data_IF_433917275514
#
_entry.id   IF_433917275514
#
_cell.length_a   1.000
_cell.length_b   1.000
_cell.length_c   1.000
_cell.angle_alpha   90.00
_cell.angle_beta   90.00
_cell.angle_gamma   90.00
#
_symmetry.space_group_name_H-M   'P 1'
#
loop_
_entity.id
_entity.type
_entity.pdbx_description
1 polymer ?
#
# COMPACT_ATOMS: atom_id res chain seq x y z
N UNK A 1 88.76 9.02 -48.12
CA UNK A 1 87.91 9.75 -47.22
C UNK A 1 86.64 9.52 -47.25
N UNK A 2 85.64 8.99 -48.31
CA UNK A 2 84.45 9.23 -48.71
C UNK A 2 83.53 8.14 -48.17
N UNK A 3 84.66 6.75 -48.11
CA UNK A 3 83.86 5.35 -47.31
C UNK A 3 83.73 5.32 -46.14
N UNK A 4 84.29 6.13 -45.29
CA UNK A 4 84.47 6.24 -43.94
C UNK A 4 82.76 6.70 -43.39
N UNK A 5 82.93 7.98 -44.35
CA UNK A 5 81.74 9.00 -43.96
C UNK A 5 80.12 7.77 -44.13
N UNK A 6 80.00 7.16 -45.49
CA UNK A 6 78.92 6.48 -45.03
C UNK A 6 78.17 5.30 -44.46
N UNK A 7 79.52 4.51 -43.74
CA UNK A 7 79.11 3.68 -42.59
C UNK A 7 79.06 3.89 -41.55
N UNK A 8 79.80 5.69 -41.12
CA UNK A 8 79.34 6.27 -40.08
C UNK A 8 77.94 6.74 -39.66
N UNK A 9 77.03 7.17 -40.46
CA UNK A 9 75.67 7.98 -40.98
C UNK A 9 75.34 6.21 -40.82
N UNK A 10 74.97 5.21 -41.38
CA UNK A 10 74.49 4.10 -41.49
C UNK A 10 74.29 3.52 -39.68
N UNK A 11 75.53 3.30 -39.53
CA UNK A 11 75.64 3.57 -38.15
C UNK A 11 74.43 4.13 -36.68
N UNK A 12 74.58 5.47 -37.20
CA UNK A 12 73.72 6.51 -36.19
C UNK A 12 72.38 6.01 -36.82
N UNK A 13 71.62 5.89 -37.87
CA UNK A 13 70.33 5.67 -38.63
C UNK A 13 70.14 4.25 -37.70
N UNK A 14 70.90 3.29 -37.67
CA UNK A 14 70.53 1.88 -36.99
C UNK A 14 70.44 2.32 -35.58
N UNK A 15 71.19 3.09 -34.82
CA UNK A 15 71.29 3.18 -33.36
C UNK A 15 70.06 3.70 -32.89
N UNK A 16 69.90 5.24 -34.27
CA UNK A 16 68.85 5.48 -33.58
C UNK A 16 67.29 5.05 -33.49
N UNK A 17 67.05 3.96 -35.22
CA UNK A 17 66.18 3.28 -34.95
C UNK A 17 65.86 2.20 -33.75
N UNK A 18 66.86 1.61 -32.99
CA UNK A 18 67.48 0.54 -32.28
C UNK A 18 66.65 1.39 -31.15
N UNK A 19 67.39 2.53 -30.66
CA UNK A 19 66.72 3.13 -29.78
C UNK A 19 65.67 3.65 -29.46
N UNK A 20 64.87 3.99 -30.81
CA UNK A 20 63.23 4.00 -31.21
C UNK A 20 62.48 3.17 -30.82
N UNK A 21 63.07 2.06 -31.09
CA UNK A 21 62.29 0.40 -31.15
C UNK A 21 62.47 -0.35 -29.60
N UNK A 22 63.28 0.68 -28.94
CA UNK A 22 63.67 0.39 -27.17
C UNK A 22 62.84 1.64 -26.46
N UNK A 23 62.45 2.36 -27.42
CA UNK A 23 61.16 3.27 -26.31
C UNK A 23 60.19 2.17 -26.09
N UNK A 24 60.32 1.33 -25.27
CA UNK A 24 59.34 0.35 -24.83
C UNK A 24 57.89 0.64 -24.02
N UNK A 25 56.80 0.09 -24.53
CA UNK A 25 55.73 0.15 -24.12
C UNK A 25 55.86 1.02 -22.66
N UNK A 26 55.53 2.33 -22.58
CA UNK A 26 55.12 2.28 -21.06
C UNK A 26 54.42 1.92 -20.03
N UNK A 27 55.04 0.88 -19.49
CA UNK A 27 54.50 0.33 -18.36
C UNK A 27 53.18 1.02 -17.44
N UNK A 28 52.05 0.87 -17.78
CA UNK A 28 51.17 1.54 -17.23
C UNK A 28 50.91 0.84 -15.37
N UNK A 29 51.48 1.32 -14.50
CA UNK A 29 50.99 1.03 -13.65
C UNK A 29 49.80 0.44 -12.77
N UNK A 30 49.45 -0.61 -12.53
CA UNK A 30 48.33 -0.81 -11.79
C UNK A 30 48.53 -1.58 -10.83
N UNK A 31 47.16 -0.95 -10.13
CA UNK A 31 46.89 -1.97 -8.55
C UNK A 31 46.49 -3.20 -8.43
N UNK A 32 46.81 -4.43 -8.07
CA UNK A 32 46.64 -5.65 -7.72
C UNK A 32 46.37 -5.89 -6.33
N UNK A 33 44.71 -6.35 -6.41
CA UNK A 33 44.61 -7.06 -5.10
C UNK A 33 43.71 -8.45 -5.77
N UNK A 34 44.01 -9.00 -4.56
CA UNK A 34 43.49 -10.51 -4.17
C UNK A 34 42.05 -10.91 -4.44
N UNK A 35 41.50 -11.27 -5.02
CA UNK A 35 40.30 -12.10 -5.08
C UNK A 35 39.81 -13.02 -4.25
N UNK A 36 38.54 -12.61 -3.32
CA UNK A 36 38.43 -13.48 -1.90
C UNK A 36 37.59 -14.09 -2.61
N UNK A 37 36.97 -15.35 -1.89
CA UNK A 37 35.04 -15.56 -1.76
C UNK A 37 35.23 -15.76 -0.40
N UNK A 38 33.48 -14.91 -0.76
CA UNK A 38 33.10 -14.83 0.01
C UNK A 38 30.99 -14.53 -0.65
N UNK A 39 30.36 -15.12 0.63
CA UNK A 39 29.12 -14.84 0.75
C UNK A 39 28.57 -13.33 0.53
N UNK A 40 28.09 -12.94 -0.54
CA UNK A 40 27.12 -11.71 -1.14
C UNK A 40 25.90 -11.86 -0.75
N UNK A 41 25.04 -10.76 0.09
CA UNK A 41 23.84 -10.67 0.25
C UNK A 41 23.57 -9.56 -0.53
N UNK A 42 22.44 -9.41 -1.54
CA UNK A 42 21.70 -8.07 -1.94
C UNK A 42 21.24 -7.75 -1.28
N UNK A 43 21.47 -6.08 -0.95
CA UNK A 43 20.56 -5.38 -0.13
C UNK A 43 19.67 -4.62 -0.60
N UNK A 44 18.29 -4.25 -0.47
CA UNK A 44 17.34 -3.38 -1.04
C UNK A 44 17.61 -2.40 0.18
N UNK A 45 17.80 -1.06 0.01
CA UNK A 45 17.87 -0.60 1.70
C UNK A 45 16.27 0.52 0.97
N UNK A 46 15.63 0.76 1.79
CA UNK A 46 14.30 1.69 1.92
C UNK A 46 13.59 2.59 2.72
N UNK A 47 13.06 3.52 3.24
CA UNK A 47 12.80 4.11 4.10
C UNK A 47 11.69 4.14 4.07
N UNK A 48 11.08 4.18 5.80
CA UNK A 48 9.48 4.41 5.84
C UNK A 48 9.29 4.65 7.26
N UNK A 49 8.08 4.75 7.43
CA UNK A 49 7.85 4.96 8.55
C UNK A 49 7.05 3.86 9.99
N UNK A 50 7.05 3.29 11.10
CA UNK A 50 6.68 2.65 11.69
C UNK A 50 4.94 2.52 12.12
N UNK A 51 4.31 1.50 11.99
CA UNK A 51 3.00 1.77 12.13
C UNK A 51 2.15 0.85 12.80
N UNK A 52 1.19 0.46 13.73
CA UNK A 52 0.60 -0.75 13.76
C UNK A 52 0.08 -1.53 12.90
N UNK A 53 0.13 -2.89 12.80
CA UNK A 53 -0.37 -3.34 12.12
C UNK A 53 -2.04 -3.33 11.66
N UNK A 54 -2.90 -3.29 13.19
CA UNK A 54 -4.47 -3.16 12.98
C UNK A 54 -4.51 -1.71 13.74
N UNK A 55 -5.10 -0.60 13.01
CA UNK A 55 -4.97 0.97 13.17
C UNK A 55 -6.53 0.56 12.67
N UNK A 56 -7.66 1.07 13.87
CA UNK A 56 -9.16 1.37 13.68
C UNK A 56 -9.56 2.86 14.17
N UNK A 57 -10.21 3.56 12.92
CA UNK A 57 -10.28 4.91 13.20
C UNK A 57 -11.98 5.24 13.68
N UNK A 58 -12.20 5.27 14.95
CA UNK A 58 -13.25 5.85 15.71
C UNK A 58 -13.91 7.43 14.83
N UNK A 59 -15.28 6.85 14.22
CA UNK A 59 -15.82 8.16 13.56
C UNK A 59 -17.49 7.59 14.20
N UNK A 60 -18.13 8.69 14.77
CA UNK A 60 -19.77 8.51 14.79
C UNK A 60 -20.25 8.31 13.96
N UNK A 61 -21.46 7.05 13.80
CA UNK A 61 -22.85 6.73 12.90
C UNK A 61 -23.67 7.79 13.25
N UNK A 62 -23.66 9.12 14.02
CA UNK A 62 -24.74 9.54 14.42
C UNK A 62 -24.04 11.13 14.75
N UNK A 63 -24.37 12.46 14.50
CA UNK A 63 -24.30 13.75 14.59
C UNK A 63 -24.86 13.93 16.01
N UNK A 64 -23.99 14.93 16.84
CA UNK A 64 -24.24 15.26 18.13
C UNK A 64 -23.11 15.70 18.58
N UNK A 65 -22.89 16.30 19.73
CA UNK A 65 -22.40 17.37 20.74
C UNK A 65 -21.38 15.97 21.81
N UNK A 66 -20.11 16.39 21.86
CA UNK A 66 -19.42 15.17 22.57
C UNK A 66 -19.78 15.21 24.27
N UNK A 67 -20.35 14.87 24.97
CA UNK A 67 -20.81 15.12 26.27
C UNK A 67 -19.38 14.38 27.37
N UNK A 68 -18.76 13.38 26.57
CA UNK A 68 -18.10 12.69 27.91
C UNK A 68 -16.91 11.80 26.89
N UNK A 69 -15.73 12.18 27.23
CA UNK A 69 -14.63 10.60 26.47
C UNK A 69 -13.84 10.11 27.79
N UNK A 70 -14.31 9.07 28.28
CA UNK A 70 -13.42 8.68 29.27
C UNK A 70 -12.03 7.99 29.50
N UNK A 71 -11.21 8.43 28.32
CA UNK A 71 -10.41 7.79 27.57
C UNK A 71 -8.99 8.93 27.31
N UNK A 72 -7.82 8.61 27.79
CA UNK A 72 -7.02 9.71 27.12
C UNK A 72 -6.23 9.04 25.94
N UNK A 73 -5.56 9.73 25.92
CA UNK A 73 -4.03 9.38 24.80
C UNK A 73 -3.08 8.43 25.40
N UNK A 74 -2.89 7.01 24.46
CA UNK A 74 -1.66 6.20 24.95
C UNK A 74 -2.41 5.60 26.15
N UNK A 75 -3.52 5.21 26.34
CA UNK A 75 -4.36 4.18 27.06
C UNK A 75 -4.60 3.17 26.53
N UNK A 76 -4.55 2.08 27.38
CA UNK A 76 -5.18 0.66 26.76
C UNK A 76 -6.48 0.34 27.36
N UNK A 77 -7.06 0.09 26.28
CA UNK A 77 -8.93 -0.17 26.11
C UNK A 77 -8.73 -1.62 26.06
N UNK A 78 -9.82 -2.43 26.52
CA UNK A 78 -10.50 -3.42 26.13
C UNK A 78 -11.51 -3.39 24.93
N UNK A 79 -11.70 -4.90 24.07
CA UNK A 79 -13.06 -4.55 23.48
C UNK A 79 -14.33 -4.61 24.34
N UNK A 80 -15.25 -3.33 24.37
CA UNK A 80 -16.70 -3.15 25.38
C UNK A 80 -16.41 -2.47 25.67
N UNK A 81 -15.67 -1.56 25.95
CA UNK A 81 -14.91 -0.05 27.02
C UNK A 81 -15.39 0.76 25.92
N UNK A 82 -16.24 1.67 27.03
CA UNK A 82 -16.71 3.17 26.62
C UNK A 82 -16.02 3.66 26.18
N UNK A 83 -15.92 4.22 24.87
CA UNK A 83 -14.58 5.48 24.53
C UNK A 83 -15.46 6.46 24.34
N UNK A 84 -16.65 7.07 23.93
CA UNK A 84 -17.28 8.25 23.57
C UNK A 84 -18.57 7.92 23.96
N UNK A 85 -19.40 9.43 24.61
CA UNK A 85 -20.82 9.68 24.67
C UNK A 85 -21.01 10.66 23.89
N UNK A 86 -22.08 10.64 23.19
CA UNK A 86 -22.68 11.70 22.15
C UNK A 86 -24.28 12.23 22.58
N UNK A 87 -24.70 13.17 23.05
CA UNK A 87 -25.57 13.84 23.72
C UNK A 87 -26.57 12.65 23.26
N UNK A 88 -27.26 12.65 23.95
CA UNK A 88 -28.56 11.77 23.53
C UNK A 88 -30.19 12.30 23.28
N UNK A 89 -30.31 13.59 23.84
CA UNK A 89 -31.84 14.25 24.28
C UNK A 89 -32.33 14.08 23.09
N UNK A 90 -31.73 14.50 22.02
CA UNK A 90 -32.77 14.27 20.45
C UNK A 90 -32.98 13.00 20.38
N UNK A 91 -31.83 12.15 20.29
CA UNK A 91 -32.28 10.50 19.93
C UNK A 91 -33.30 10.08 21.05
N UNK A 92 -33.58 10.63 22.51
CA UNK A 92 -34.33 9.92 23.57
C UNK A 92 -35.52 10.45 23.23
N UNK A 93 -35.70 11.79 22.80
CA UNK A 93 -37.46 12.63 22.08
C UNK A 93 -37.88 11.79 21.26
N UNK A 94 -36.66 11.42 20.02
CA UNK A 94 -37.03 10.92 18.89
C UNK A 94 -38.17 9.63 19.13
N UNK A 95 -36.84 8.67 19.65
CA UNK A 95 -37.68 7.58 20.49
C UNK A 95 -38.36 7.34 21.17
N UNK A 96 -38.93 8.03 22.04
CA UNK A 96 -40.45 8.25 22.60
C UNK A 96 -41.74 9.05 21.68
N UNK A 97 -41.38 9.73 21.02
CA UNK A 97 -42.65 10.01 19.68
C UNK A 97 -42.68 8.95 18.91
N UNK A 98 -41.74 8.03 18.74
CA UNK A 98 -42.05 6.55 18.24
C UNK A 98 -42.82 5.37 18.86
N UNK A 99 -42.31 5.86 19.54
CA UNK A 99 -42.94 4.70 20.54
C UNK A 99 -44.52 4.80 21.18
N UNK A 100 -44.65 6.73 21.49
CA UNK A 100 -46.09 6.92 21.21
C UNK A 100 -46.86 6.53 20.24
N UNK A 101 -46.61 6.93 18.72
CA UNK A 101 -46.78 6.52 17.70
C UNK A 101 -47.31 4.95 17.62
N UNK A 102 -46.51 4.05 18.23
CA UNK A 102 -46.75 2.84 17.88
C UNK A 102 -47.83 2.43 18.95
N UNK A 103 -48.20 2.75 20.53
CA UNK A 103 -49.27 2.73 20.70
C UNK A 103 -50.44 3.42 20.60
N UNK A 104 -50.64 4.37 19.82
CA UNK A 104 -51.77 4.85 18.77
C UNK A 104 -51.75 3.66 18.08
N UNK A 105 -51.15 3.53 17.05
CA UNK A 105 -51.14 2.17 15.90
C UNK A 105 -51.61 0.88 16.52
N UNK A 106 -51.25 0.34 18.15
CA UNK A 106 -51.54 -0.68 18.74
C UNK A 106 -53.44 -0.78 19.22
N UNK A 107 -53.44 0.86 19.20
CA UNK A 107 -54.80 1.05 20.07
C UNK A 107 -55.78 0.66 18.88
N UNK A 108 -55.59 1.43 17.51
CA UNK A 108 -56.38 1.70 16.74
C UNK A 108 -56.27 0.08 16.06
N UNK A 109 -55.62 -0.34 16.35
CA UNK A 109 -55.81 -2.23 15.94
C UNK A 109 -56.60 -2.79 17.35
N UNK A 110 -56.71 -2.39 17.74
CA UNK A 110 -57.68 -3.24 19.14
C UNK A 110 -58.99 -2.86 18.51
N UNK A 111 -59.53 -1.58 18.19
CA UNK A 111 -60.85 -1.29 17.70
C UNK A 111 -60.80 -1.86 16.11
N UNK A 112 -60.18 -2.33 15.83
CA UNK A 112 -60.68 -3.22 13.95
C UNK A 112 -60.72 -4.29 14.50
N UNK A 113 -59.75 -5.18 16.09
CA UNK A 113 -60.02 -6.34 16.18
C UNK A 113 -61.78 -6.49 16.76
N UNK A 114 -62.14 -5.78 17.36
CA UNK A 114 -63.76 -5.41 18.00
C UNK A 114 -64.58 -5.11 16.64
N UNK A 115 -64.25 -4.77 15.72
CA UNK A 115 -65.11 -4.69 14.49
C UNK A 115 -65.06 -5.55 13.81
N UNK A 116 -63.98 -6.43 13.93
CA UNK A 116 -63.81 -7.70 13.02
C UNK A 116 -64.98 -8.59 14.01
N UNK A 117 -64.68 -8.60 15.29
CA UNK A 117 -65.41 -9.79 15.64
C UNK A 117 -67.19 -9.40 15.95
N UNK A 118 -67.37 -7.98 16.00
CA UNK A 118 -68.64 -8.02 15.78
C UNK A 118 -69.33 -8.44 14.59
N UNK A 119 -68.45 -8.28 13.55
CA UNK A 119 -69.00 -8.50 11.84
C UNK A 119 -68.88 -10.41 11.61
N UNK A 120 -68.18 -10.97 12.42
CA UNK A 120 -67.98 -12.42 12.17
C UNK A 120 -69.14 -13.14 13.39
N UNK A 121 -69.63 -12.21 14.56
CA UNK A 121 -71.11 -12.65 15.04
C UNK A 121 -72.11 -12.34 14.10
N UNK A 122 -72.36 -11.12 13.56
CA UNK A 122 -73.35 -10.56 12.35
C UNK A 122 -73.15 -11.75 11.29
N UNK A 123 -72.68 -11.99 10.71
CA UNK A 123 -72.13 -13.16 9.87
C UNK A 123 -72.32 -14.43 10.05
N UNK A 124 -72.04 -15.19 11.19
CA UNK A 124 -72.60 -16.29 11.76
C UNK A 124 -73.84 -16.47 11.86
N UNK A 125 -74.51 -15.55 12.14
CA UNK A 125 -76.29 -15.06 12.97
C UNK A 125 -76.72 -15.07 11.39
N UNK A 126 -76.81 -14.45 10.37
CA UNK A 126 -77.18 -14.42 8.92
C UNK A 126 -77.25 -15.78 8.39
N UNK A 127 -75.50 -16.53 8.40
CA UNK A 127 -75.52 -17.75 7.85
C UNK A 127 -76.79 -18.69 8.74
N UNK A 128 -76.82 -18.53 10.14
CA UNK A 128 -77.47 -19.46 10.44
C UNK A 128 -78.86 -18.88 9.89
N UNK A 129 -79.34 -17.73 9.79
CA UNK A 129 -80.92 -17.62 9.69
C UNK A 129 -81.19 -17.86 8.21
N UNK A 130 -80.00 -17.76 7.20
CA UNK A 130 -80.13 -18.13 5.84
C UNK A 130 -79.96 -19.79 5.48
N UNK A 131 -79.37 -20.82 6.33
CA UNK A 131 -79.66 -21.84 6.42
C UNK A 131 -81.57 -22.17 6.28
N UNK A 132 -81.93 -21.59 7.70
CA UNK A 132 -83.43 -21.70 8.14
C UNK A 132 -84.48 -20.93 6.83
N UNK A 133 -83.92 -20.21 5.83
CA UNK A 133 -84.55 -19.79 4.82
C UNK A 133 -85.11 -17.91 5.37
N UNK A 134 -84.62 -17.55 6.32
CA UNK A 134 -85.59 -16.68 7.38
C UNK A 134 -85.02 -14.85 6.57
N UNK A 135 -84.15 -15.17 6.02
CA UNK A 135 -83.30 -13.91 5.14
C UNK A 135 -83.14 -14.21 3.77
N UNK A 136 -83.18 -13.25 3.17
CA UNK A 136 -82.64 -12.82 1.81
C UNK A 136 -81.03 -13.29 1.39
N UNK A 137 -80.80 -13.78 0.30
CA UNK A 137 -79.31 -14.03 -0.58
C UNK A 137 -79.11 -12.47 -0.50
N UNK A 138 -79.43 -11.32 -0.90
CA UNK A 138 -78.91 -10.10 -0.96
C UNK A 138 -78.06 -10.03 0.77
N UNK A 139 -78.96 -9.90 1.85
CA UNK A 139 -79.02 -9.87 3.21
C UNK A 139 -77.45 -10.70 3.46
N UNK A 140 -77.57 -12.36 3.19
CA UNK A 140 -76.40 -12.91 3.72
C UNK A 140 -75.10 -12.51 2.64
N UNK A 141 -75.10 -12.38 1.22
CA UNK A 141 -74.24 -11.86 0.60
C UNK A 141 -73.72 -10.05 1.34
N UNK A 142 -74.06 -9.67 2.02
CA UNK A 142 -73.57 -8.20 2.45
C UNK A 142 -73.09 -8.40 3.66
N UNK A 143 -73.55 -9.42 4.57
CA UNK A 143 -73.44 -10.03 5.98
C UNK A 143 -71.78 -10.22 5.68
N UNK A 144 -71.54 -11.35 4.23
CA UNK A 144 -70.58 -11.35 4.01
C UNK A 144 -69.18 -10.77 3.52
N UNK A 145 -69.73 -9.70 2.38
CA UNK A 145 -69.14 -8.12 2.33
C UNK A 145 -68.31 -7.60 3.78
N UNK A 146 -69.31 -7.55 4.58
CA UNK A 146 -69.11 -6.59 5.68
C UNK A 146 -68.22 -7.33 6.39
N UNK A 147 -67.86 -8.50 6.59
CA UNK A 147 -66.71 -9.71 7.33
C UNK A 147 -65.38 -9.64 6.60
N UNK A 148 -65.35 -9.55 4.99
CA UNK A 148 -64.59 -9.26 4.16
C UNK A 148 -63.70 -7.65 4.72
N UNK A 149 -64.58 -7.06 4.61
CA UNK A 149 -64.13 -5.46 4.69
C UNK A 149 -63.29 -5.45 5.92
N UNK A 150 -64.30 -5.84 6.99
CA UNK A 150 -63.80 -5.55 8.71
C UNK A 150 -62.14 -6.46 8.52
N UNK A 151 -62.24 -7.91 8.48
CA UNK A 151 -61.29 -8.52 8.32
C UNK A 151 -60.25 -7.93 7.38
N UNK A 152 -60.24 -7.26 6.50
CA UNK A 152 -59.24 -6.78 5.68
C UNK A 152 -58.58 -5.25 6.79
N UNK A 153 -59.52 -4.92 6.99
CA UNK A 153 -59.33 -3.30 7.78
C UNK A 153 -58.37 -4.04 8.97
N UNK A 154 -58.49 -5.17 9.85
CA UNK A 154 -57.65 -5.63 11.08
C UNK A 154 -56.16 -5.86 10.29
N UNK A 155 -56.30 -6.75 9.35
CA UNK A 155 -54.99 -7.08 8.53
C UNK A 155 -54.18 -5.86 7.74
N UNK A 156 -55.22 -4.21 7.65
CA UNK A 156 -54.29 -3.26 7.87
C UNK A 156 -53.44 -2.72 8.65
N UNK A 157 -54.58 -2.67 10.00
CA UNK A 157 -54.09 -2.39 11.07
C UNK A 157 -52.80 -2.81 11.55
N UNK A 158 -52.91 -4.65 11.57
CA UNK A 158 -51.58 -5.41 11.84
C UNK A 158 -50.27 -4.79 10.98
N UNK A 159 -50.17 -4.37 9.38
CA UNK A 159 -49.79 -4.04 8.82
C UNK A 159 -48.84 -2.74 9.13
N UNK A 160 -49.52 -1.46 10.01
CA UNK A 160 -49.38 -0.32 10.24
C UNK A 160 -48.54 -0.58 11.30
N UNK A 161 -48.63 -1.59 12.56
CA UNK A 161 -48.29 -2.06 13.51
C UNK A 161 -46.66 -2.26 13.55
N UNK A 162 -46.44 -3.30 12.35
CA UNK A 162 -45.14 -3.50 12.26
C UNK A 162 -44.50 -2.65 11.66
N UNK A 163 -45.05 -1.80 10.56
CA UNK A 163 -44.29 -0.71 10.14
C UNK A 163 -43.66 0.80 11.30
N UNK A 164 -44.80 0.81 11.92
CA UNK A 164 -44.15 1.48 13.33
C UNK A 164 -43.65 0.61 14.35
N UNK A 165 -43.25 -0.48 14.29
CA UNK A 165 -42.38 -1.22 15.11
C UNK A 165 -40.93 -0.53 14.48
N UNK A 166 -41.26 -1.32 13.21
CA UNK A 166 -39.82 -0.79 12.39
C UNK A 166 -38.79 0.49 12.40
N UNK A 167 -39.76 1.59 12.84
CA UNK A 167 -39.29 3.15 12.98
C UNK A 167 -39.16 2.77 14.56
N UNK A 168 -39.42 2.43 15.37
CA UNK A 168 -39.10 2.09 17.03
C UNK A 168 -38.00 1.36 16.85
N UNK A 169 -37.58 0.30 16.39
CA UNK A 169 -36.01 -0.11 16.00
C UNK A 169 -35.18 1.41 15.06
N UNK A 170 -35.71 1.43 14.57
CA UNK A 170 -34.41 2.72 13.56
C UNK A 170 -34.58 3.40 14.74
N UNK A 171 -35.15 4.32 15.53
CA UNK A 171 -35.16 5.37 16.67
C UNK A 171 -34.15 4.99 17.87
N UNK A 172 -34.13 3.65 18.16
CA UNK A 172 -33.68 2.69 19.18
C UNK A 172 -31.99 2.59 18.96
N UNK A 173 -32.14 1.87 17.72
CA UNK A 173 -30.59 1.98 17.11
C UNK A 173 -29.83 3.48 16.84
N UNK A 174 -30.29 4.36 16.40
CA UNK A 174 -30.38 5.51 16.30
C UNK A 174 -29.35 6.28 17.99
N UNK A 175 -30.35 5.82 19.34
CA UNK A 175 -29.94 6.22 20.41
C UNK A 175 -28.97 5.42 20.58
N UNK A 176 -28.62 3.79 20.63
CA UNK A 176 -27.69 3.15 20.74
C UNK A 176 -26.19 3.95 19.97
N UNK A 177 -26.10 4.28 19.02
CA UNK A 177 -25.29 4.66 18.63
C UNK A 177 -24.68 6.19 18.89
N UNK A 178 -25.35 6.50 20.04
CA UNK A 178 -25.09 7.48 20.88
C UNK A 178 -23.68 7.94 21.70
N UNK A 179 -23.96 6.12 22.24
CA UNK A 179 -21.98 5.85 23.36
C UNK A 179 -21.76 5.02 21.92
N UNK A 180 -20.43 4.89 21.83
CA UNK A 180 -19.63 4.42 21.30
C UNK A 180 -18.85 3.28 22.44
N UNK A 181 -18.35 2.64 21.79
CA UNK A 181 -17.42 1.32 22.49
C UNK A 181 -16.66 0.98 21.80
N UNK A 182 -15.14 0.42 22.29
CA UNK A 182 -14.05 -0.14 21.28
C UNK A 182 -14.48 -1.71 20.65
N UNK A 183 -14.59 -1.19 19.48
CA UNK A 183 -14.59 -2.95 18.75
C UNK A 183 -14.06 -3.89 18.89
N UNK A 184 -12.50 -3.24 19.36
CA UNK A 184 -11.36 -4.37 19.28
C UNK A 184 -10.42 -3.57 20.75
N UNK A 185 -9.45 -4.58 21.03
CA UNK A 185 -8.44 -4.23 22.09
C UNK A 185 -7.45 -3.46 21.93
N UNK A 186 -6.93 -2.74 22.63
CA UNK A 186 -5.68 -1.81 21.60
C UNK A 186 -5.12 -0.77 22.66
N UNK A 187 -4.85 0.25 22.40
CA UNK A 187 -3.88 1.85 22.75
C UNK A 187 -4.84 2.85 21.96
N UNK A 188 -5.26 3.36 22.69
CA UNK A 188 -5.51 5.03 21.82
C UNK A 188 -4.67 5.67 21.14
N UNK A 189 -3.95 5.53 19.92
CA UNK A 189 -3.09 6.08 18.98
C UNK A 189 -3.07 7.27 19.01
N UNK A 190 -4.28 8.65 19.14
CA UNK A 190 -4.44 9.69 18.86
C UNK A 190 -6.04 9.91 19.55
N UNK A 191 -5.81 11.22 20.15
CA UNK A 191 -7.28 11.67 20.61
C UNK A 191 -7.33 12.89 19.55
N UNK A 192 -8.64 13.41 18.50
CA UNK A 192 -8.65 14.29 17.61
C UNK A 192 -9.97 15.09 18.13
N UNK A 193 -10.53 15.09 18.44
CA UNK A 193 -11.53 15.76 19.15
C UNK A 193 -11.89 15.88 20.89
N UNK A 194 -12.38 16.75 21.34
CA UNK A 194 -12.35 17.03 22.42
C UNK A 194 -14.15 16.76 23.17
N UNK A 195 -14.05 16.91 24.41
CA UNK A 195 -15.73 16.94 24.86
C UNK A 195 -16.25 18.67 24.97
N UNK A 196 -17.21 18.74 24.35
CA UNK A 196 -18.00 19.60 23.84
C UNK A 196 -17.92 20.29 22.35
N UNK A 197 -17.18 19.42 21.64
CA UNK A 197 -17.10 19.71 20.57
C UNK A 197 -18.21 19.51 19.34
N UNK A 198 -19.00 19.49 17.96
CA UNK A 198 -19.68 18.85 18.10
C UNK A 198 -19.43 18.08 16.66
N UNK A 199 -19.82 17.04 16.80
CA UNK A 199 -19.22 15.92 15.60
C UNK A 199 -20.15 15.51 14.46
N UNK A 200 -19.82 15.08 13.12
CA UNK A 200 -20.85 14.71 12.32
C UNK A 200 -20.64 13.10 11.88
N UNK A 201 -21.86 12.51 11.48
CA UNK A 201 -22.13 11.38 11.70
C UNK A 201 -21.42 10.93 9.78
N UNK A 202 -20.99 9.30 10.23
CA UNK A 202 -21.20 8.97 8.58
C UNK A 202 -22.21 8.88 7.92
N UNK A 203 -22.96 8.74 8.37
CA UNK A 203 -24.50 8.48 7.20
C UNK A 203 -24.94 9.22 5.97
N UNK A 204 -24.13 10.44 6.21
CA UNK A 204 -24.41 11.51 4.87
C UNK A 204 -22.76 12.22 4.69
N UNK A 205 -21.63 11.90 4.87
CA UNK A 205 -20.32 12.92 5.01
C UNK A 205 -19.38 11.95 5.52
N UNK A 206 -18.08 11.98 5.27
CA UNK A 206 -17.13 11.90 5.72
C UNK A 206 -17.35 12.21 7.29
N UNK A 207 -17.50 11.05 8.12
CA UNK A 207 -17.89 11.71 9.49
C UNK A 207 -16.36 11.58 9.92
N UNK A 208 -16.48 13.01 11.13
CA UNK A 208 -15.79 13.64 11.89
C UNK A 208 -14.83 12.17 12.86
N UNK A 209 -13.49 12.01 12.81
CA UNK A 209 -12.71 11.60 13.03
C UNK A 209 -12.27 11.64 14.44
N UNK A 210 -12.99 11.15 15.46
CA UNK A 210 -12.70 11.38 16.76
C UNK A 210 -11.64 10.77 17.71
N UNK A 211 -11.07 9.67 17.17
CA UNK A 211 -10.24 8.99 17.99
C UNK A 211 -9.00 7.49 16.44
N UNK A 212 -8.28 7.31 17.47
CA UNK A 212 -7.70 6.19 15.99
C UNK A 212 -7.19 5.62 17.70
N UNK A 213 -7.74 3.95 17.21
CA UNK A 213 -7.30 3.12 18.17
C UNK A 213 -6.47 1.71 17.60
N UNK A 214 -5.15 1.70 17.85
CA UNK A 214 -4.24 0.80 17.56
C UNK A 214 -3.63 -0.21 18.12
N UNK A 215 -3.33 -1.81 18.28
CA UNK A 215 -2.87 -2.69 18.69
C UNK A 215 -1.27 -2.62 18.34
N UNK A 216 -0.63 -1.93 19.72
CA UNK A 216 0.93 -1.80 19.65
C UNK A 216 1.64 -2.64 20.05
N UNK A 217 1.22 -3.77 20.47
CA UNK A 217 1.96 -4.94 20.42
C UNK A 217 2.43 -6.07 19.23
N UNK A 218 1.87 -5.25 17.86
CA UNK A 218 2.23 -5.63 16.48
C UNK A 218 2.34 -4.57 15.78
N UNK A 219 3.96 -4.27 15.72
CA UNK A 219 3.85 -3.34 14.63
C UNK A 219 5.00 -3.48 13.86
N UNK A 220 4.44 -2.65 12.26
CA UNK A 220 5.19 -3.12 10.72
C UNK A 220 5.74 -1.61 10.90
N UNK A 221 7.01 -1.85 9.29
CA UNK A 221 6.86 -0.83 8.71
C UNK A 221 6.24 -0.49 7.66
N UNK A 222 6.24 0.45 7.53
CA UNK A 222 5.72 0.62 5.65
C UNK A 222 6.91 1.27 5.20
N UNK A 223 7.69 0.37 4.20
CA UNK A 223 8.34 1.32 3.19
C UNK A 223 8.02 0.89 1.81
N UNK A 224 8.77 2.40 1.44
CA UNK A 224 8.49 2.61 -0.22
C UNK A 224 10.02 2.41 -1.00
N UNK A 225 9.85 1.52 -1.33
CA UNK A 225 10.79 0.79 -2.11
C UNK A 225 10.53 1.00 -3.98
N UNK A 226 11.64 1.42 -4.45
CA UNK A 226 12.00 2.01 -5.78
C UNK A 226 11.34 0.60 -6.83
N UNK A 227 11.01 1.09 -7.58
CA UNK A 227 10.57 -0.29 -8.77
C UNK A 227 11.98 -0.78 -9.48
N UNK A 228 12.83 -0.25 -9.36
CA UNK A 228 13.96 -0.94 -9.84
C UNK A 228 14.41 -2.42 -8.81
N UNK A 229 13.95 -2.24 -7.55
CA UNK A 229 14.21 -2.98 -6.79
C UNK A 229 13.16 -4.31 -6.32
N UNK A 230 12.05 -3.54 -6.70
CA UNK A 230 10.74 -4.01 -6.09
C UNK A 230 11.03 -5.71 -6.70
N UNK A 231 11.72 -5.87 -7.76
CA UNK A 231 11.80 -7.19 -8.53
C UNK A 231 12.06 -8.30 -7.71
N UNK A 232 13.38 -7.72 -6.90
CA UNK A 232 14.08 -8.47 -6.53
C UNK A 232 13.66 -8.88 -4.49
N UNK A 233 12.54 -8.00 -4.28
CA UNK A 233 12.16 -8.46 -3.07
C UNK A 233 11.34 -9.30 -3.26
N UNK A 234 11.22 -10.04 -2.10
CA UNK A 234 9.89 -11.65 -2.38
C UNK A 234 9.27 -11.41 -0.66
N UNK A 235 8.46 -12.01 -0.54
CA UNK A 235 7.58 -12.63 0.57
C UNK A 235 8.35 -13.48 0.93
N UNK A 236 8.76 -12.84 2.68
CA UNK A 236 9.33 -13.60 3.51
C UNK A 236 10.78 -13.71 3.66
N UNK A 237 11.49 -12.43 2.78
CA UNK A 237 12.45 -12.44 3.32
C UNK A 237 13.17 -11.18 4.34
N UNK A 238 14.23 -11.54 4.96
CA UNK A 238 14.56 -11.00 6.27
C UNK A 238 15.25 -9.60 6.09
N UNK A 239 14.68 -9.05 6.67
CA UNK A 239 15.24 -7.45 6.77
C UNK A 239 15.67 -6.58 8.45
N UNK A 240 16.30 -6.27 8.23
CA UNK A 240 17.07 -5.47 9.30
C UNK A 240 16.63 -4.03 9.38
N UNK A 241 15.56 -3.49 10.43
CA UNK A 241 14.76 -2.80 10.75
C UNK A 241 15.74 -1.48 11.58
N UNK A 242 15.87 -0.59 10.65
CA UNK A 242 17.13 0.62 12.06
C UNK A 242 15.90 1.48 12.14
N UNK A 243 15.48 1.82 13.48
CA UNK A 243 14.58 2.88 13.46
C UNK A 243 15.38 4.15 14.13
N UNK A 244 15.24 5.48 13.76
CA UNK A 244 16.02 6.12 14.17
C UNK A 244 15.95 7.18 15.38
N UNK A 245 14.51 6.60 16.35
CA UNK A 245 14.39 7.16 17.43
C UNK A 245 15.32 6.02 18.79
N UNK A 246 16.11 5.49 18.22
CA UNK A 246 16.39 4.30 18.87
C UNK A 246 18.10 3.91 18.15
N UNK A 247 18.73 4.90 17.97
CA UNK A 247 20.30 4.58 17.09
C UNK A 247 21.31 3.34 17.75
N UNK A 248 21.27 3.01 17.04
CA UNK A 248 22.39 2.00 17.84
C UNK A 248 21.73 0.21 18.02
N UNK A 249 20.45 0.29 18.12
CA UNK A 249 19.85 -1.13 17.54
C UNK A 249 18.87 -1.70 16.59
N UNK A 250 19.41 -2.36 16.14
CA UNK A 250 19.13 -3.31 14.72
C UNK A 250 17.58 -4.50 15.41
N UNK A 251 16.64 -4.37 14.56
CA UNK A 251 15.01 -5.05 14.73
C UNK A 251 15.45 -6.14 13.79
N UNK A 252 15.19 -7.04 13.88
CA UNK A 252 14.65 -7.98 12.63
C UNK A 252 13.38 -8.30 12.48
N UNK A 253 12.94 -7.68 11.17
CA UNK A 253 11.86 -7.90 10.67
C UNK A 253 11.72 -8.93 9.52
N UNK A 254 10.46 -9.06 8.52
CA UNK A 254 10.00 -10.07 7.55
C UNK A 254 9.20 -9.76 7.09
N UNK A 255 9.10 -9.87 5.50
CA UNK A 255 8.73 -9.21 4.51
C UNK A 255 6.93 -9.80 4.43
N UNK A 256 6.20 -9.09 4.88
CA UNK A 256 4.93 -9.44 4.68
C UNK A 256 3.83 -9.59 4.06
N UNK A 257 3.72 -8.73 3.25
CA UNK A 257 3.36 -7.86 2.04
C UNK A 257 3.80 -6.72 1.15
N UNK A 258 3.95 -6.85 0.07
CA UNK A 258 4.30 -6.01 -1.04
C UNK A 258 2.86 -5.88 -2.01
N UNK A 259 2.67 -4.54 -2.12
CA UNK A 259 1.81 -3.73 -2.42
C UNK A 259 2.13 -3.95 -3.98
N UNK A 260 0.56 -4.80 -5.05
CA UNK A 260 0.55 -5.43 -6.17
C UNK A 260 0.46 -3.61 -7.31
N UNK A 261 0.18 -2.50 -6.52
CA UNK A 261 -0.01 -1.03 -7.28
C UNK A 261 0.97 -0.06 -6.58
N UNK A 262 1.84 0.62 -7.86
CA UNK A 262 2.43 1.58 -7.54
C UNK A 262 1.92 3.54 -6.50
N UNK A 263 2.57 3.40 -5.80
CA UNK A 263 2.27 4.42 -5.23
C UNK A 263 2.35 5.69 -6.20
N UNK A 264 1.80 6.26 -6.54
CA UNK A 264 1.93 7.58 -7.85
C UNK A 264 1.75 8.49 -6.59
N UNK A 265 3.17 9.24 -6.39
CA UNK A 265 2.86 11.00 -5.50
C UNK A 265 1.92 11.47 -5.95
N UNK A 266 1.06 12.29 -5.94
CA UNK A 266 0.29 13.16 -6.49
C UNK A 266 -0.84 13.33 -7.29
N UNK A 267 -1.91 12.02 -6.53
CA UNK A 267 -3.43 11.93 -7.36
C UNK A 267 -3.99 12.94 -6.77
N UNK A 268 -3.79 13.72 -6.26
CA UNK A 268 -4.39 14.87 -5.46
C UNK A 268 -4.19 16.53 -6.36
N UNK A 269 -3.14 16.31 -6.73
CA UNK A 269 -3.02 18.13 -7.42
C UNK A 269 -3.26 17.88 -9.62
N UNK A 270 -4.49 17.63 -10.03
CA UNK A 270 -4.37 18.13 -11.24
C UNK A 270 -3.81 19.08 -11.38
N UNK A 271 -2.86 19.52 -12.48
CA UNK A 271 -2.07 20.52 -12.80
C UNK A 271 -0.68 20.90 -11.84
N UNK A 272 -0.07 20.31 -12.78
CA UNK A 272 1.44 21.35 -12.92
C UNK A 272 2.91 20.40 -12.70
N UNK A 273 3.53 20.16 -14.18
CA UNK A 273 4.42 20.17 -14.93
C UNK A 273 5.26 18.23 -14.01
N UNK A 274 5.14 17.33 -15.51
CA UNK A 274 5.57 16.50 -15.64
C UNK A 274 7.44 16.53 -15.27
N UNK A 275 7.56 15.95 -14.25
CA UNK A 275 8.70 15.55 -13.46
C UNK A 275 9.00 14.76 -13.38
N UNK A 276 10.39 13.96 -13.44
CA UNK A 276 10.11 12.95 -13.41
C UNK A 276 9.63 11.97 -12.11
N UNK A 277 8.36 11.43 -12.18
CA UNK A 277 8.09 10.69 -11.07
C UNK A 277 7.96 9.71 -10.55
N UNK A 278 9.01 9.25 -9.56
CA UNK A 278 9.76 8.13 -8.81
C UNK A 278 8.78 7.05 -8.63
N UNK A 279 8.09 6.05 -9.53
CA UNK A 279 7.66 5.07 -9.12
C UNK A 279 7.97 3.96 -7.80
N UNK A 280 7.29 4.29 -6.79
CA UNK A 280 7.59 3.61 -5.76
C UNK A 280 6.38 2.26 -5.31
N UNK A 281 6.68 1.30 -4.71
CA UNK A 281 5.87 0.59 -4.14
C UNK A 281 6.23 0.34 -2.66
N UNK A 282 4.75 -0.17 -2.07
CA UNK A 282 4.65 -0.27 -0.66
C UNK A 282 5.04 -1.78 -0.24
N UNK A 283 5.86 -1.67 0.44
CA UNK A 283 6.35 -3.13 1.23
C UNK A 283 5.72 -2.88 2.67
N UNK A 284 5.27 -3.96 3.01
CA UNK A 284 5.04 -3.93 4.47
C UNK A 284 5.74 -5.11 5.30
N UNK A 285 6.60 -4.61 6.18
CA UNK A 285 7.69 -5.52 7.30
C UNK A 285 6.91 -5.27 9.09
N UNK A 286 6.82 -6.89 8.95
CA UNK A 286 6.24 -6.83 10.60
C UNK A 286 7.94 -6.96 11.25
N UNK A 287 7.93 -6.70 12.13
CA UNK A 287 8.97 -6.34 13.32
C UNK A 287 8.51 -7.10 14.15
N UNK A 288 9.80 -7.85 14.83
CA UNK A 288 9.86 -8.20 16.06
C UNK A 288 10.76 -7.48 17.27
N UNK A 289 9.85 -6.80 18.21
CA UNK A 289 10.27 -6.05 18.69
C UNK A 289 9.68 -6.36 20.44
N UNK A 290 10.09 -7.38 21.08
CA UNK A 290 9.55 -7.67 22.04
C UNK A 290 9.46 -6.47 23.13
N UNK A 291 10.94 -5.73 23.20
CA UNK A 291 11.24 -5.04 24.59
C UNK A 291 11.62 -3.47 24.42
N UNK A 292 11.41 -3.05 22.94
CA UNK A 292 11.20 -1.73 22.16
C UNK A 292 9.55 -0.88 22.40
N UNK A 293 9.41 -0.02 23.36
CA UNK A 293 7.83 0.80 23.15
C UNK A 293 7.84 1.56 21.51
N UNK A 294 7.72 0.66 20.93
CA UNK A 294 7.44 1.62 19.32
C UNK A 294 6.42 2.48 19.48
N UNK A 295 6.17 4.03 19.15
CA UNK A 295 5.33 4.82 18.60
C UNK A 295 5.27 4.62 17.11
N UNK A 296 3.82 4.92 16.87
CA UNK A 296 3.07 5.05 15.19
C UNK A 296 4.04 6.15 14.91
N UNK A 297 4.39 6.41 13.68
CA UNK A 297 4.56 7.58 13.25
C UNK A 297 6.21 7.85 12.86
N UNK A 298 7.19 6.93 13.80
CA UNK A 298 8.58 6.63 13.72
C UNK A 298 9.00 6.84 12.65
N UNK A 299 10.04 7.40 12.31
CA UNK A 299 10.78 7.33 11.01
C UNK A 299 11.72 5.82 11.59
N UNK A 300 12.15 4.70 10.04
CA UNK A 300 13.23 3.85 9.93
C UNK A 300 13.51 3.57 8.57
N UNK A 301 14.52 2.83 8.40
CA UNK A 301 15.28 2.52 7.37
C UNK A 301 15.64 0.94 7.51
N UNK A 302 14.93 0.16 6.86
CA UNK A 302 15.28 -1.03 6.60
C UNK A 302 16.11 -1.55 5.31
N UNK A 303 17.03 -2.31 5.61
CA UNK A 303 17.69 -3.24 5.17
C UNK A 303 16.92 -4.11 4.43
N UNK A 304 16.56 -4.82 3.17
CA UNK A 304 16.10 -6.24 2.81
C UNK A 304 17.26 -7.04 2.49
N UNK A 305 17.02 -8.36 2.45
CA UNK A 305 18.25 -9.21 2.24
C UNK A 305 17.57 -9.91 1.27
N UNK A 306 17.43 -9.78 -0.37
CA UNK A 306 16.65 -10.19 -1.10
C UNK A 306 17.83 -11.39 -1.56
N UNK A 307 18.70 -11.55 -2.53
CA UNK A 307 19.62 -12.31 -2.74
C UNK A 307 20.74 -12.79 -2.35
N UNK A 308 21.25 -14.12 -1.66
CA UNK A 308 22.59 -14.17 -1.00
C UNK A 308 22.74 -15.39 -2.26
N UNK A 309 23.89 -14.94 -2.30
CA UNK A 309 24.73 -16.18 -3.18
C UNK A 309 26.05 -16.48 -2.13
N UNK A 310 26.32 -18.12 -2.11
CA UNK A 310 27.04 -18.63 -1.11
C UNK A 310 28.44 -18.99 -1.97
N UNK A 311 29.93 -18.50 -1.45
CA UNK A 311 31.29 -19.21 -1.95
C UNK A 311 31.46 -18.62 -3.55
N UNK A 312 31.27 -17.82 -3.54
CA UNK A 312 31.37 -16.56 -4.87
C UNK A 312 32.87 -15.61 -4.58
N UNK A 313 33.89 -15.48 -6.10
CA UNK A 313 34.70 -14.97 -6.04
C UNK A 313 34.25 -13.42 -6.04
N UNK A 314 34.62 -12.96 -5.15
CA UNK A 314 34.26 -11.52 -5.35
C UNK A 314 35.68 -10.74 -5.62
N UNK A 315 35.63 -9.64 -6.55
CA UNK A 315 36.67 -8.84 -6.73
C UNK A 315 36.06 -7.36 -6.27
N UNK A 316 36.87 -6.59 -6.40
CA UNK A 316 36.24 -5.15 -6.29
C UNK A 316 35.92 -4.37 -7.70
N UNK A 317 34.56 -3.65 -7.46
CA UNK A 317 33.59 -3.34 -8.45
C UNK A 317 34.89 -2.59 -9.26
N UNK A 318 36.12 -1.67 -9.32
CA UNK A 318 37.28 -1.22 -9.93
C UNK A 318 37.87 -2.06 -10.82
N UNK A 319 37.53 -3.24 -10.40
CA UNK A 319 38.30 -4.07 -11.20
C UNK A 319 37.89 -5.08 -12.39
N UNK A 320 36.57 -4.62 -12.41
CA UNK A 320 35.67 -5.22 -13.63
C UNK A 320 35.36 -3.90 -14.63
N UNK A 321 36.53 -4.28 -15.89
CA UNK A 321 35.88 -3.18 -16.76
C UNK A 321 34.98 -3.82 -18.34
N UNK A 322 34.63 -3.04 -19.15
CA UNK A 322 33.90 -3.45 -20.43
C UNK A 322 34.96 -3.10 -21.34
N UNK A 323 34.85 -3.60 -21.86
CA UNK A 323 35.91 -3.59 -23.46
C UNK A 323 35.07 -4.21 -24.71
N UNK A 324 35.27 -3.63 -25.58
CA UNK A 324 34.89 -4.21 -26.64
C UNK A 324 35.33 -5.38 -27.37
N UNK A 325 35.16 -6.59 -27.98
CA UNK A 325 35.68 -7.40 -29.03
C UNK A 325 36.72 -7.47 -29.57
N UNK A 326 38.16 -7.15 -29.64
CA UNK A 326 39.46 -7.15 -29.37
C UNK A 326 40.35 -6.02 -28.69
N UNK A 327 39.60 -5.95 -27.18
CA UNK A 327 40.68 -5.26 -26.65
C UNK A 327 40.52 -3.73 -26.31
N UNK A 328 39.51 -3.02 -26.96
CA UNK A 328 39.92 -1.93 -27.44
C UNK A 328 38.79 -1.11 -26.57
N UNK A 329 39.10 0.33 -26.39
CA UNK A 329 38.42 1.05 -25.28
C UNK A 329 37.15 1.48 -26.08
N UNK A 330 35.95 1.54 -25.04
CA UNK A 330 35.03 2.44 -25.81
C UNK A 330 35.14 3.71 -26.46
N UNK A 331 36.05 4.50 -25.61
CA UNK A 331 36.75 5.81 -26.03
C UNK A 331 37.32 5.83 -27.69
N UNK A 332 38.35 4.56 -27.72
CA UNK A 332 39.21 4.07 -28.77
C UNK A 332 38.40 3.94 -29.51
N UNK A 333 37.35 3.17 -29.64
CA UNK A 333 36.05 2.90 -30.50
C UNK A 333 35.21 3.84 -31.47
N UNK A 334 35.24 4.91 -30.26
CA UNK A 334 34.24 6.06 -30.73
C UNK A 334 35.48 7.33 -31.21
N UNK A 335 36.08 7.11 -31.23
CA UNK A 335 37.61 7.94 -31.85
C UNK A 335 37.99 7.10 -33.12
N UNK A 336 37.88 6.24 -33.44
CA UNK A 336 37.95 5.38 -33.97
C UNK A 336 37.01 5.18 -35.58
N UNK A 337 35.63 5.07 -34.62
CA UNK A 337 34.65 5.51 -35.76
C UNK A 337 34.26 6.99 -36.22
N UNK A 338 34.72 7.79 -35.85
CA UNK A 338 34.48 9.46 -35.61
C UNK A 338 35.67 10.06 -36.94
N UNK A 339 36.76 9.16 -36.63
CA UNK A 339 37.45 9.74 -37.72
C UNK A 339 37.09 8.82 -39.09
N UNK A 340 36.46 7.80 -39.14
CA UNK A 340 35.95 7.07 -40.40
C UNK A 340 34.87 7.94 -40.82
N UNK A 341 34.18 8.43 -39.85
CA UNK A 341 32.92 9.52 -39.96
C UNK A 341 33.21 10.44 -40.97
N UNK A 342 34.14 11.45 -40.48
CA UNK A 342 35.10 12.43 -40.84
C UNK A 342 35.26 11.92 -42.29
N UNK A 343 35.87 10.92 -42.62
CA UNK A 343 36.33 10.37 -44.77
C UNK A 343 35.16 10.13 -44.91
N UNK A 344 33.91 9.92 -44.59
CA UNK A 344 33.15 9.45 -45.46
C UNK A 344 31.70 10.62 -45.69
N UNK A 345 31.95 12.16 -45.20
CA UNK A 345 31.05 13.03 -44.94
C UNK A 345 30.44 13.14 -46.81
N UNK A 346 28.89 12.69 -46.26
CA UNK A 346 28.02 12.79 -47.44
C UNK A 346 26.68 11.58 -47.65
N UNK A 347 25.71 12.25 -46.57
CA UNK A 347 24.30 11.88 -46.95
C UNK A 347 23.13 11.98 -45.57
N UNK A 348 22.43 12.09 -46.15
CA UNK A 348 21.88 12.58 -44.38
C UNK A 348 20.75 11.19 -44.19
N UNK A 349 20.79 10.27 -44.97
CA UNK A 349 20.11 8.82 -44.53
C UNK A 349 20.73 8.30 -43.59
N UNK A 350 21.98 7.80 -43.38
CA UNK A 350 22.58 6.97 -42.31
C UNK A 350 22.59 7.23 -41.29
N UNK A 351 21.67 8.43 -40.30
CA UNK A 351 21.44 9.05 -39.20
C UNK A 351 20.72 7.83 -38.47
N UNK A 352 19.95 7.17 -39.08
CA UNK A 352 18.99 6.06 -38.91
C UNK A 352 20.10 4.72 -38.22
N UNK A 353 20.44 4.34 -39.59
CA UNK A 353 21.65 3.24 -39.11
C UNK A 353 22.51 3.02 -38.35
N UNK A 354 23.02 4.20 -38.12
CA UNK A 354 23.97 4.53 -37.12
C UNK A 354 23.46 4.16 -36.09
N UNK A 355 22.62 4.77 -35.39
CA UNK A 355 21.95 4.97 -34.48
C UNK A 355 21.59 3.15 -33.82
N UNK A 356 21.25 2.27 -34.51
CA UNK A 356 20.56 1.01 -34.25
C UNK A 356 22.39 0.04 -34.21
N UNK A 357 23.29 0.52 -35.57
CA UNK A 357 24.15 0.17 -35.43
C UNK A 357 25.31 0.20 -33.97
N UNK A 358 25.09 1.62 -33.24
CA UNK A 358 25.58 2.06 -31.79
C UNK A 358 24.88 1.11 -30.90
N UNK A 359 23.75 0.59 -30.95
CA UNK A 359 22.66 -0.07 -30.06
C UNK A 359 23.28 -1.50 -29.98
N UNK A 360 23.66 -2.23 -31.36
CA UNK A 360 24.51 -3.60 -31.36
C UNK A 360 25.54 -3.23 -31.36
N UNK A 361 26.32 -2.51 -31.11
CA UNK A 361 28.00 -2.13 -30.77
C UNK A 361 28.11 -2.07 -28.83
N UNK A 362 27.10 -2.10 -28.22
CA UNK A 362 26.82 -1.96 -27.10
C UNK A 362 26.44 -3.05 -26.14
N UNK A 363 25.74 -3.54 -27.61
CA UNK A 363 25.52 -5.50 -26.91
C UNK A 363 26.68 -6.14 -27.00
N UNK A 364 27.29 -5.86 -27.74
CA UNK A 364 29.06 -6.81 -27.93
C UNK A 364 30.03 -6.21 -26.81
N UNK A 365 29.57 -5.50 -25.76
CA UNK A 365 30.75 -5.04 -25.07
C UNK A 365 30.87 -6.63 -23.80
N UNK A 366 31.91 -6.92 -23.99
CA UNK A 366 32.26 -8.10 -22.84
C UNK A 366 32.92 -7.15 -21.30
N UNK A 367 32.62 -7.61 -20.69
CA UNK A 367 32.63 -7.92 -18.83
C UNK A 367 33.80 -8.31 -18.79
N UNK A 368 35.42 -7.92 -18.14
CA UNK A 368 36.34 -8.02 -18.19
C UNK A 368 37.21 -7.85 -17.21
N UNK A 369 38.31 -8.48 -16.12
CA UNK A 369 38.84 -8.31 -15.81
C UNK A 369 40.68 -8.75 -15.76
N UNK A 370 41.18 -7.82 -15.59
CA UNK A 370 42.66 -8.13 -15.65
C UNK A 370 43.35 -8.70 -14.79
N UNK A 371 44.04 -10.36 -14.95
CA UNK A 371 44.91 -10.88 -13.91
C UNK A 371 46.24 -10.56 -14.22
N UNK A 372 46.70 -10.45 -13.18
CA UNK A 372 48.34 -10.79 -12.92
C UNK A 372 48.65 -12.07 -13.42
N UNK A 373 49.46 -12.03 -14.09
CA UNK A 373 50.33 -13.24 -14.36
C UNK A 373 51.87 -13.16 -14.21
N UNK A 374 52.52 -13.06 -13.24
CA UNK A 374 54.18 -12.49 -13.12
C UNK A 374 53.91 -10.85 -13.52
N UNK A 375 55.19 -10.50 -14.50
CA UNK A 375 55.30 -9.14 -14.77
C UNK A 375 54.36 -8.26 -15.82
N UNK A 376 53.17 -9.17 -16.20
CA UNK A 376 52.15 -8.97 -17.29
C UNK A 376 50.82 -9.41 -16.68
N UNK A 377 50.06 -8.47 -17.30
CA UNK A 377 48.44 -8.71 -16.88
C UNK A 377 47.51 -9.16 -18.42
N UNK A 378 47.02 -10.69 -17.84
CA UNK A 378 45.83 -10.94 -19.19
C UNK A 378 44.69 -10.87 -19.09
N UNK A 379 44.02 -10.29 -19.79
CA UNK A 379 42.50 -9.98 -19.41
C UNK A 379 41.61 -11.48 -20.04
N UNK A 380 40.86 -11.43 -18.99
CA UNK A 380 39.74 -12.66 -18.83
C UNK A 380 38.19 -12.03 -19.10
N UNK A 381 37.62 -12.47 -20.04
CA UNK A 381 35.85 -12.46 -19.53
C UNK A 381 35.38 -13.19 -18.42
N UNK A 382 34.48 -12.18 -18.07
CA UNK A 382 33.96 -12.89 -16.28
C UNK A 382 32.60 -12.57 -16.66
N UNK A 383 31.47 -13.68 -16.51
CA UNK A 383 29.98 -13.06 -16.02
C UNK A 383 29.99 -12.19 -14.28
N UNK A 384 29.32 -11.45 -14.34
CA UNK A 384 28.80 -10.19 -13.01
C UNK A 384 27.79 -10.98 -12.59
N UNK A 385 27.75 -11.60 -11.38
CA UNK A 385 26.31 -11.50 -10.63
C UNK A 385 26.13 -10.63 -10.20
N UNK A 386 25.57 -10.56 -8.54
CA UNK A 386 25.08 -9.87 -7.88
C UNK A 386 26.29 -8.53 -7.42
N UNK A 387 26.05 -7.55 -6.79
CA UNK A 387 27.17 -6.11 -7.03
C UNK A 387 26.40 -5.95 -5.20
#
# INVERSE_FOLDING_TARGET
FAHSLAVAENGIVIAAVVAAKRRGEKATPVTVEKAVVRTITHLVTATGKVQPEIEVKISPEVAGELIEIPVIEGQSVKKGDLLVRIKPDFYQAALEQQEASLASAKATSVLSRARLTKAQHDFKQAEELYGKQLVSNADFVAATANLEVAKADFDSSLALIRRTEGSVSQSRDSLAKTTIYSPVAGSISSLSSEVGERVVGTGSFAGTEIMRLANLDNMEVRVKVNENDIINVKLGDRTIVTVDAFPGRKFTGVVNEISSSAITIGAQSAATSASDEVTNFLVKISIKAPEAKLRPGMSATVDIETQTVVNVVSVPIQSVTVRAVGGKTSEELQLAKAKEAKERSGNDLEVASERDEARRSREQLDRVVFIKTGDTVKQHKVETGIA
#
